data_IF_940107430604
#
_entry.id   IF_940107430604
#
_cell.length_a   1.000
_cell.length_b   1.000
_cell.length_c   1.000
_cell.angle_alpha   90.00
_cell.angle_beta   90.00
_cell.angle_gamma   90.00
#
_symmetry.space_group_name_H-M   'P 1'
#
loop_
_entity.id
_entity.type
_entity.pdbx_description
1 polymer ?
#
# COMPACT_ATOMS: atom_id res chain seq x y z
N UNK A 1 -40.45 -43.75 -5.39
CA UNK A 1 -40.29 -43.36 -7.19
C UNK A 1 -39.32 -41.98 -7.13
N UNK A 2 -37.73 -42.17 -7.66
CA UNK A 2 -37.20 -41.52 -8.16
C UNK A 2 -36.83 -39.85 -7.39
N UNK A 3 -36.01 -39.76 -6.01
CA UNK A 3 -35.48 -38.81 -6.06
C UNK A 3 -34.16 -38.51 -7.01
N UNK A 4 -33.95 -37.60 -8.06
CA UNK A 4 -33.42 -37.35 -8.96
C UNK A 4 -32.14 -36.25 -8.38
N UNK A 5 -31.17 -37.04 -8.66
CA UNK A 5 -29.93 -36.93 -8.32
C UNK A 5 -29.28 -35.27 -8.97
N UNK A 6 -28.82 -34.41 -8.48
CA UNK A 6 -28.02 -33.52 -9.23
C UNK A 6 -26.48 -33.61 -8.80
N UNK A 7 -25.87 -34.27 -9.11
CA UNK A 7 -24.25 -34.74 -8.49
C UNK A 7 -23.85 -33.62 -9.70
N UNK A 8 -22.89 -32.71 -9.12
CA UNK A 8 -21.54 -32.03 -10.69
C UNK A 8 -22.04 -30.95 -10.41
N UNK A 9 -21.12 -29.99 -9.47
CA UNK A 9 -20.07 -29.35 -9.80
C UNK A 9 -19.27 -28.51 -8.74
N UNK A 10 -18.60 -29.47 -7.60
CA UNK A 10 -17.76 -28.91 -7.07
C UNK A 10 -16.76 -28.15 -7.88
N UNK A 11 -16.99 -27.01 -7.94
CA UNK A 11 -15.91 -25.87 -8.57
C UNK A 11 -14.95 -25.94 -7.30
N UNK A 12 -13.14 -26.15 -7.40
CA UNK A 12 -12.59 -26.09 -6.61
C UNK A 12 -12.48 -24.74 -6.06
N UNK A 13 -13.29 -24.29 -4.92
CA UNK A 13 -12.89 -23.22 -4.63
C UNK A 13 -11.97 -23.13 -3.65
N UNK A 14 -10.47 -22.49 -4.16
CA UNK A 14 -9.64 -22.24 -3.37
C UNK A 14 -9.78 -21.64 -1.88
N UNK A 15 -9.21 -22.52 -0.67
CA UNK A 15 -9.42 -22.68 -0.25
C UNK A 15 -8.30 -21.80 0.86
N UNK A 16 -8.63 -20.25 0.89
CA UNK A 16 -8.09 -19.47 1.20
C UNK A 16 -8.60 -19.18 2.82
N UNK A 17 -7.87 -20.22 2.99
CA UNK A 17 -8.43 -20.54 4.93
C UNK A 17 -7.42 -19.38 5.73
N UNK A 18 -7.96 -18.48 6.41
CA UNK A 18 -7.72 -17.29 6.65
C UNK A 18 -7.17 -18.24 8.50
N UNK A 19 -6.04 -17.97 9.23
CA UNK A 19 -5.80 -18.52 9.96
C UNK A 19 -6.54 -17.56 11.39
N UNK A 20 -6.45 -16.28 11.15
CA UNK A 20 -6.56 -15.65 12.28
C UNK A 20 -8.08 -14.45 12.08
N UNK A 21 -8.21 -13.92 12.61
CA UNK A 21 -9.67 -12.55 12.38
C UNK A 21 -9.50 -12.00 13.45
N UNK A 22 -9.06 -10.54 12.94
CA UNK A 22 -9.27 -9.44 13.67
C UNK A 22 -10.30 -8.26 13.59
N UNK A 23 -10.84 -8.34 14.66
CA UNK A 23 -11.91 -7.63 15.00
C UNK A 23 -12.10 -6.81 16.19
N UNK A 24 -12.36 -5.52 15.56
CA UNK A 24 -12.72 -4.27 15.74
C UNK A 24 -13.92 -3.58 16.43
N UNK A 25 -14.77 -3.91 17.97
CA UNK A 25 -15.89 -3.49 18.27
C UNK A 25 -15.90 -2.02 18.31
N UNK A 26 -16.80 -1.65 17.85
CA UNK A 26 -17.33 -0.08 17.38
C UNK A 26 -18.37 0.31 18.54
N UNK A 27 -18.25 1.51 18.78
CA UNK A 27 -18.96 2.06 19.81
C UNK A 27 -20.46 2.01 19.04
N UNK A 28 -21.51 1.98 19.82
CA UNK A 28 -22.85 2.18 18.88
C UNK A 28 -23.09 3.61 19.20
N UNK A 29 -23.18 4.42 18.09
CA UNK A 29 -23.25 5.71 17.98
C UNK A 29 -24.26 6.05 16.75
N UNK A 30 -24.54 7.18 16.46
CA UNK A 30 -25.43 7.94 15.44
C UNK A 30 -23.88 8.20 14.23
N UNK A 31 -24.38 7.56 13.13
CA UNK A 31 -23.36 7.41 12.08
C UNK A 31 -21.99 6.29 12.14
N UNK A 32 -22.98 4.78 12.87
CA UNK A 32 -21.81 3.90 13.21
C UNK A 32 -21.51 3.42 11.99
N UNK A 33 -21.90 3.46 11.06
CA UNK A 33 -22.05 2.13 9.24
C UNK A 33 -20.16 3.82 8.60
N UNK A 34 -20.62 4.49 9.04
CA UNK A 34 -19.98 5.77 8.48
C UNK A 34 -18.34 5.51 9.07
N UNK A 35 -18.49 5.34 10.42
CA UNK A 35 -17.70 5.29 11.31
C UNK A 35 -16.94 4.06 11.33
N UNK A 36 -17.44 2.89 10.61
CA UNK A 36 -17.33 1.48 10.45
C UNK A 36 -16.22 1.81 9.05
N UNK A 37 -16.77 2.17 7.61
CA UNK A 37 -16.34 2.65 6.39
C UNK A 37 -14.80 3.26 6.77
N UNK A 38 -15.04 4.60 7.38
CA UNK A 38 -13.42 5.29 7.98
C UNK A 38 -12.27 4.40 8.81
N UNK A 39 -12.91 3.32 9.46
CA UNK A 39 -11.99 2.55 10.53
C UNK A 39 -11.49 1.43 9.63
N UNK A 40 -12.49 0.99 8.65
CA UNK A 40 -11.98 -0.19 7.62
C UNK A 40 -10.75 0.06 6.24
N UNK A 41 -11.29 1.32 5.90
CA UNK A 41 -10.10 2.38 5.80
C UNK A 41 -8.91 2.33 6.04
N UNK A 42 -8.58 2.67 7.12
CA UNK A 42 -7.89 2.95 7.93
C UNK A 42 -6.75 1.60 8.12
N UNK A 43 -7.40 0.47 8.76
CA UNK A 43 -7.27 -0.66 9.29
C UNK A 43 -6.42 -1.29 7.84
N UNK A 44 -7.43 -1.18 6.43
CA UNK A 44 -6.64 -2.18 5.35
C UNK A 44 -5.79 -1.12 4.64
N UNK A 45 -4.94 0.35 5.20
CA UNK A 45 -4.04 1.11 4.83
C UNK A 45 -2.95 0.59 5.50
N UNK A 46 -2.80 0.53 7.33
CA UNK A 46 -1.99 -0.05 8.27
C UNK A 46 -1.67 -1.46 8.11
N UNK A 47 -2.66 -2.70 7.32
CA UNK A 47 -2.23 -4.05 7.06
C UNK A 47 -1.06 -3.89 6.22
N UNK A 48 -1.36 -2.69 5.10
CA UNK A 48 -0.49 -3.15 4.16
C UNK A 48 0.92 -2.07 4.33
N UNK A 49 1.15 -1.51 5.52
CA UNK A 49 2.14 -0.67 5.87
C UNK A 49 3.30 -2.32 6.52
N UNK A 50 2.26 -3.07 7.34
CA UNK A 50 2.96 -3.94 7.92
C UNK A 50 3.38 -5.22 7.38
N UNK A 51 4.47 -5.22 6.60
CA UNK A 51 5.11 -6.50 5.78
C UNK A 51 4.87 -7.91 5.83
N UNK A 52 4.86 -8.89 7.06
CA UNK A 52 4.04 -9.71 7.86
C UNK A 52 1.98 -10.06 6.86
N UNK A 53 1.39 -8.67 6.70
CA UNK A 53 0.47 -8.83 6.54
C UNK A 53 -0.08 -7.69 5.15
N UNK A 54 1.05 -7.44 4.30
CA UNK A 54 0.61 -6.78 3.02
C UNK A 54 -0.06 -7.09 1.88
N UNK A 55 -0.11 -8.58 1.95
CA UNK A 55 -0.36 -9.27 0.86
C UNK A 55 -1.64 -10.29 1.30
N UNK A 56 -1.51 -10.57 2.57
CA UNK A 56 -2.17 -11.86 3.30
C UNK A 56 -3.65 -11.04 4.17
N UNK A 57 -4.35 -9.96 3.79
CA UNK A 57 -5.98 -10.17 4.43
C UNK A 57 -6.67 -9.65 3.90
N UNK A 58 -7.98 -10.02 4.01
CA UNK A 58 -9.33 -9.93 3.54
C UNK A 58 -10.20 -9.32 4.42
N UNK A 59 -11.28 -7.98 3.92
CA UNK A 59 -12.39 -7.49 4.63
C UNK A 59 -13.21 -8.69 4.77
N UNK A 60 -13.72 -9.12 5.87
CA UNK A 60 -15.17 -9.85 5.92
C UNK A 60 -16.22 -9.33 6.57
N UNK A 61 -16.09 -7.95 7.17
CA UNK A 61 -17.25 -7.13 7.47
C UNK A 61 -16.94 -6.04 8.13
N UNK A 62 -18.01 -5.43 8.46
CA UNK A 62 -17.04 -4.07 9.12
C UNK A 62 -16.46 -3.99 10.20
N UNK A 63 -15.53 -3.78 10.60
CA UNK A 63 -14.29 -4.11 11.64
C UNK A 63 -14.02 -5.22 11.91
N UNK A 64 -14.21 -6.53 10.83
CA UNK A 64 -14.04 -7.76 11.00
C UNK A 64 -12.68 -8.06 9.45
N UNK A 65 -11.63 -8.49 9.50
CA UNK A 65 -10.56 -8.38 9.09
C UNK A 65 -10.15 -10.28 8.86
N UNK A 66 -9.89 -10.96 7.75
CA UNK A 66 -9.49 -11.91 8.20
C UNK A 66 -7.29 -11.93 7.84
N UNK A 67 -6.75 -12.61 8.64
CA UNK A 67 -5.35 -12.32 8.50
C UNK A 67 -5.26 -13.69 8.10
N UNK A 68 -4.10 -13.68 6.78
CA UNK A 68 -3.45 -14.74 6.59
C UNK A 68 -2.65 -14.88 7.50
N UNK A 69 -1.78 -15.01 8.71
CA UNK A 69 -0.75 -14.83 9.20
C UNK A 69 -0.26 -16.37 9.13
N UNK A 70 -0.04 -17.18 8.43
CA UNK A 70 0.58 -18.95 8.25
C UNK A 70 2.00 -18.93 8.77
N UNK A 71 2.62 -17.89 9.17
CA UNK A 71 3.91 -17.64 9.59
C UNK A 71 4.01 -16.68 10.47
N UNK A 72 2.70 -16.03 10.89
CA UNK A 72 3.52 -14.66 12.03
C UNK A 72 3.12 -15.30 13.55
N UNK A 73 4.10 -15.51 14.40
CA UNK A 73 4.07 -15.54 15.81
C UNK A 73 3.12 -14.84 16.48
N UNK A 74 2.63 -14.99 17.68
CA UNK A 74 1.55 -15.14 18.42
C UNK A 74 1.59 -13.31 18.93
N UNK A 75 3.34 -13.13 18.92
CA UNK A 75 4.12 -11.76 19.63
C UNK A 75 3.92 -11.08 18.45
N UNK A 76 3.72 -11.35 17.44
CA UNK A 76 3.85 -10.04 16.05
C UNK A 76 2.39 -10.02 16.16
N UNK A 77 1.58 -10.88 16.26
CA UNK A 77 -0.33 -10.44 16.55
C UNK A 77 -0.20 -9.45 17.70
N UNK A 78 0.37 -9.59 19.02
CA UNK A 78 -0.11 -9.12 19.76
C UNK A 78 0.63 -7.44 19.35
N UNK A 79 1.63 -7.30 18.76
CA UNK A 79 2.01 -5.86 18.79
C UNK A 79 1.30 -5.45 17.47
N UNK A 80 1.01 -6.40 16.48
CA UNK A 80 0.02 -5.61 15.45
C UNK A 80 -1.47 -5.05 15.84
N UNK A 81 -1.81 -5.69 17.35
CA UNK A 81 -3.14 -5.47 18.06
C UNK A 81 -2.93 -4.38 18.88
N UNK A 82 -1.90 -4.05 19.55
CA UNK A 82 -1.46 -3.15 20.43
C UNK A 82 -1.32 -1.35 19.76
N UNK A 83 -0.50 -1.94 18.70
CA UNK A 83 -0.30 -0.82 17.83
C UNK A 83 -1.70 -0.15 17.35
N UNK A 84 -2.09 -0.84 16.75
CA UNK A 84 -3.59 -0.54 15.56
C UNK A 84 -4.69 -0.23 17.08
N UNK A 85 -4.67 -0.31 18.24
CA UNK A 85 -5.27 -0.21 19.58
C UNK A 85 -4.90 1.04 20.01
N UNK A 86 -3.77 1.60 20.07
CA UNK A 86 -2.90 2.76 20.71
C UNK A 86 -3.28 4.06 19.32
N UNK A 87 -3.20 3.40 18.36
CA UNK A 87 -3.81 4.58 17.17
C UNK A 87 -5.34 4.82 16.81
N UNK A 88 -6.33 3.78 16.81
CA UNK A 88 -7.62 3.95 16.95
C UNK A 88 -7.70 4.86 17.80
N UNK A 89 -7.88 4.31 19.13
CA UNK A 89 -8.43 3.94 20.72
C UNK A 89 -7.25 4.97 21.61
N UNK A 90 -8.14 5.52 22.13
CA UNK A 90 -7.54 5.83 23.96
C UNK A 90 -7.00 4.63 24.96
N UNK A 91 -5.97 4.99 25.47
CA UNK A 91 -4.93 4.02 26.40
C UNK A 91 -6.32 3.28 27.21
N UNK A 92 -7.93 3.65 27.16
CA UNK A 92 -8.69 3.51 28.21
C UNK A 92 -9.40 2.28 27.42
N UNK A 93 -9.62 1.98 26.07
CA UNK A 93 -10.29 1.57 25.19
C UNK A 93 -9.92 0.30 24.14
N UNK A 94 -8.31 0.13 24.77
CA UNK A 94 -7.56 -0.63 23.94
C UNK A 94 -8.38 -1.89 23.66
N UNK A 95 -8.73 -2.49 24.70
CA UNK A 95 -9.45 -3.75 24.93
C UNK A 95 -10.34 -4.13 23.46
N UNK A 96 -10.98 -2.84 22.68
CA UNK A 96 -11.78 -3.02 21.79
C UNK A 96 -11.43 -3.97 20.01
N UNK A 97 -10.06 -3.95 20.79
CA UNK A 97 -9.21 -4.95 19.54
C UNK A 97 -9.05 -6.15 19.86
N UNK A 98 -9.56 -6.93 19.20
CA UNK A 98 -9.72 -9.04 19.50
C UNK A 98 -9.04 -9.39 17.98
N UNK A 99 -7.89 -10.33 18.47
CA UNK A 99 -7.72 -11.22 17.41
C UNK A 99 -7.91 -12.76 17.79
N UNK A 100 -8.05 -13.55 17.01
CA UNK A 100 -8.79 -14.81 17.36
C UNK A 100 -8.08 -15.94 16.27
N UNK A 101 -7.72 -16.90 16.97
CA UNK A 101 -7.30 -18.13 16.19
C UNK A 101 -8.76 -18.33 15.57
N UNK A 102 -8.88 -18.56 14.36
CA UNK A 102 -10.26 -19.07 13.59
C UNK A 102 -10.37 -20.85 13.47
N UNK A 103 -10.81 -21.08 15.39
CA UNK A 103 -11.44 -22.40 14.79
C UNK A 103 -12.94 -22.24 14.47
N UNK A 104 -12.91 -23.11 12.92
CA UNK A 104 -13.49 -22.81 12.67
C UNK A 104 -14.85 -24.16 12.92
N UNK A 105 -15.45 -23.58 13.32
CA UNK A 105 -17.02 -23.98 13.75
C UNK A 105 -17.92 -22.75 12.38
N UNK A 106 -18.58 -23.21 12.02
CA UNK A 106 -19.53 -22.68 11.14
C UNK A 106 -19.02 -22.71 9.44
N UNK A 107 -18.76 -23.87 8.74
CA UNK A 107 -18.87 -23.38 7.47
C UNK A 107 -20.10 -22.68 6.48
N UNK A 108 -21.14 -22.27 7.23
CA UNK A 108 -22.28 -22.18 6.63
C UNK A 108 -22.59 -20.74 6.24
N UNK A 109 -21.29 -19.91 6.39
CA UNK A 109 -21.55 -18.13 6.63
C UNK A 109 -20.47 -17.56 4.93
N UNK A 110 -20.20 -18.57 4.18
CA UNK A 110 -18.96 -18.17 3.23
C UNK A 110 -19.27 -18.87 1.68
N UNK A 111 -20.61 -18.12 1.35
CA UNK A 111 -20.35 -17.98 -0.17
C UNK A 111 -20.16 -16.93 -0.67
N UNK A 112 -18.91 -17.16 -1.12
CA UNK A 112 -18.28 -16.60 -1.93
C UNK A 112 -18.42 -14.95 -2.19
N UNK A 113 -17.58 -14.04 -1.96
CA UNK A 113 -17.12 -12.71 -2.35
C UNK A 113 -16.34 -13.01 -3.75
N UNK A 114 -16.43 -12.78 -4.54
CA UNK A 114 -15.65 -13.12 -6.26
C UNK A 114 -15.03 -12.35 -5.66
N UNK A 115 -13.69 -12.07 -6.64
CA UNK A 115 -12.54 -10.50 -6.74
C UNK A 115 -13.51 -9.77 -7.57
N UNK A 116 -13.76 -8.51 -6.89
CA UNK A 116 -14.20 -7.26 -7.14
C UNK A 116 -13.02 -7.16 -8.23
N UNK A 117 -13.42 -6.83 -9.53
CA UNK A 117 -12.91 -6.24 -10.82
C UNK A 117 -12.73 -4.73 -10.42
N UNK A 118 -11.62 -3.74 -10.36
CA UNK A 118 -11.36 -2.92 -9.94
C UNK A 118 -12.00 -1.56 -9.17
N UNK A 119 -10.78 -1.45 -8.30
CA UNK A 119 -10.37 -0.34 -7.56
C UNK A 119 -9.26 0.23 -8.41
N UNK A 120 -9.62 0.20 -9.59
CA UNK A 120 -8.35 1.24 -10.55
C UNK A 120 -8.20 2.89 -9.70
N UNK A 121 -6.95 3.04 -8.93
CA UNK A 121 -6.48 4.13 -8.44
C UNK A 121 -5.53 4.35 -9.49
N UNK A 122 -6.20 4.71 -10.91
CA UNK A 122 -4.51 5.23 -11.59
C UNK A 122 -4.66 7.00 -11.16
N UNK A 123 -3.11 6.33 -10.59
CA UNK A 123 -1.84 7.04 -10.54
C UNK A 123 -0.81 7.52 -11.47
N UNK A 124 -1.56 7.67 -12.41
CA UNK A 124 -0.10 7.44 -13.97
C UNK A 124 0.74 9.00 -13.55
N UNK A 125 2.00 8.11 -13.70
CA UNK A 125 2.59 8.98 -13.92
C UNK A 125 2.70 9.57 -15.40
N UNK A 126 3.55 10.74 -15.39
CA UNK A 126 3.36 12.08 -16.36
C UNK A 126 4.06 11.05 -17.38
N UNK A 127 3.51 10.87 -18.69
CA UNK A 127 4.06 10.79 -20.26
C UNK A 127 3.47 11.85 -20.94
N UNK A 128 3.94 13.03 -21.45
CA UNK A 128 3.63 13.36 -22.51
C UNK A 128 3.07 13.29 -24.13
N UNK A 129 1.85 12.86 -24.46
CA UNK A 129 1.58 12.24 -25.55
C UNK A 129 0.22 12.85 -26.57
N UNK A 130 -0.03 13.71 -27.04
CA UNK A 130 -0.84 13.87 -28.42
C UNK A 130 -2.15 13.80 -28.01
N UNK A 131 -2.75 15.11 -28.02
CA UNK A 131 -4.23 15.53 -28.82
C UNK A 131 -4.81 14.68 -29.57
N UNK A 132 -6.08 13.68 -29.59
CA UNK A 132 -7.13 13.69 -30.73
C UNK A 132 -8.66 13.91 -29.85
N UNK A 133 -9.64 14.63 -30.51
CA UNK A 133 -10.60 14.75 -29.95
C UNK A 133 -11.97 13.79 -30.49
N UNK A 134 -12.78 12.90 -30.09
CA UNK A 134 -13.96 13.40 -30.10
C UNK A 134 -14.98 12.21 -29.27
N UNK A 135 -15.71 12.34 -28.57
CA UNK A 135 -17.12 11.95 -27.54
C UNK A 135 -17.33 12.50 -26.91
N UNK A 136 -18.97 13.23 -27.70
CA UNK A 136 -20.20 13.61 -27.09
C UNK A 136 -20.44 13.21 -25.64
N UNK A 137 -20.88 14.17 -24.46
CA UNK A 137 -21.91 14.52 -24.00
C UNK A 137 -22.34 13.01 -22.64
N UNK A 138 -23.04 13.55 -21.43
CA UNK A 138 -23.59 14.80 -21.32
C UNK A 138 -22.97 15.31 -20.21
N UNK A 139 -23.71 16.84 -20.91
CA UNK A 139 -24.05 18.09 -19.97
C UNK A 139 -24.42 18.09 -19.18
N UNK A 140 -24.37 17.83 -17.53
CA UNK A 140 -25.28 18.37 -15.91
C UNK A 140 -24.74 19.57 -15.87
N UNK A 141 -25.89 20.22 -15.52
CA UNK A 141 -26.10 21.77 -14.96
C UNK A 141 -25.37 22.77 -14.32
N UNK A 142 -24.53 23.67 -14.36
CA UNK A 142 -24.53 24.96 -13.26
C UNK A 142 -26.02 24.70 -12.44
N UNK A 143 -25.75 24.17 -11.96
CA UNK A 143 -26.93 24.46 -10.35
C UNK A 143 -25.82 24.65 -9.13
N UNK A 144 -24.77 26.02 -9.32
CA UNK A 144 -24.04 26.05 -7.90
C UNK A 144 -24.98 25.80 -6.88
N UNK A 145 -24.45 25.37 -6.39
CA UNK A 145 -24.65 24.91 -4.80
C UNK A 145 -24.71 26.21 -4.45
N UNK A 146 -26.02 26.94 -4.05
CA UNK A 146 -25.97 28.22 -2.90
C UNK A 146 -25.72 27.65 -1.64
N UNK A 147 -24.39 27.24 -1.23
CA UNK A 147 -23.96 27.31 -0.08
C UNK A 147 -23.91 28.03 1.19
N UNK A 148 -23.99 29.14 0.22
CA UNK A 148 -24.16 30.70 1.25
C UNK A 148 -25.74 30.40 1.46
N UNK A 149 -27.01 29.78 0.43
CA UNK A 149 -28.08 29.90 1.12
C UNK A 149 -28.55 28.88 1.86
N UNK A 150 -27.84 27.71 2.27
CA UNK A 150 -27.57 26.72 3.08
C UNK A 150 -27.08 26.65 4.25
N UNK A 151 -25.94 27.53 4.23
CA UNK A 151 -25.17 27.96 5.63
C UNK A 151 -26.44 28.86 6.15
N UNK A 152 -27.17 29.50 5.78
CA UNK A 152 -27.87 30.64 6.05
C UNK A 152 -29.24 29.94 6.68
N UNK A 153 -29.88 29.18 5.59
CA UNK A 153 -30.47 28.17 6.51
C UNK A 153 -30.61 27.08 7.50
N UNK A 154 -29.19 26.75 7.61
CA UNK A 154 -28.61 25.83 9.05
C UNK A 154 -28.36 26.86 10.35
N UNK A 155 -28.25 28.05 9.86
CA UNK A 155 -27.61 28.89 10.86
C UNK A 155 -29.52 29.48 11.73
N UNK A 156 -30.37 29.73 10.54
CA UNK A 156 -31.67 30.02 10.95
C UNK A 156 -32.00 28.64 12.05
N UNK A 157 -32.39 27.96 11.41
CA UNK A 157 -32.46 26.60 12.51
C UNK A 157 -32.27 26.34 13.54
N UNK A 158 -30.69 26.27 13.71
CA UNK A 158 -29.99 26.35 15.04
C UNK A 158 -30.52 27.41 16.12
N UNK A 159 -30.90 28.96 15.60
CA UNK A 159 -31.70 29.53 15.98
C UNK A 159 -32.83 29.22 17.06
N UNK A 160 -33.34 28.76 15.86
CA UNK A 160 -34.70 28.37 16.48
C UNK A 160 -34.87 26.88 17.67
N UNK A 161 -33.40 26.41 16.93
CA UNK A 161 -33.70 25.29 18.28
C UNK A 161 -33.07 25.95 19.79
N UNK A 162 -32.04 26.85 19.36
CA UNK A 162 -31.60 27.38 20.69
C UNK A 162 -32.43 28.34 21.04
N UNK A 163 -33.50 29.20 20.81
CA UNK A 163 -34.47 29.68 21.14
C UNK A 163 -35.76 28.85 21.68
N UNK A 164 -36.19 27.83 21.30
CA UNK A 164 -36.87 26.51 22.34
C UNK A 164 -36.60 26.12 23.93
N UNK A 165 -35.05 26.25 23.26
CA UNK A 165 -34.41 25.85 24.70
C UNK A 165 -34.14 26.91 25.74
N UNK A 166 -34.29 28.14 25.37
CA UNK A 166 -34.04 28.95 26.58
C UNK A 166 -35.12 29.30 27.70
N UNK A 167 -35.92 28.21 27.76
CA UNK A 167 -36.74 27.90 28.78
C UNK A 167 -36.37 26.94 30.03
N UNK A 168 -35.38 26.27 29.76
CA UNK A 168 -34.15 25.20 30.91
C UNK A 168 -33.34 25.81 30.94
N UNK A 169 -33.45 26.30 32.32
CA UNK A 169 -31.55 26.69 32.66
C UNK A 169 -30.52 25.47 32.90
N UNK A 170 -31.28 24.17 33.49
CA UNK A 170 -30.41 23.26 33.19
C UNK A 170 -29.50 22.81 31.50
N UNK A 171 -30.75 23.42 30.67
CA UNK A 171 -29.68 23.14 29.64
C UNK A 171 -29.28 24.37 28.85
N UNK A 172 -29.14 25.77 29.65
CA UNK A 172 -28.10 26.52 29.34
C UNK A 172 -26.83 26.27 29.35
N UNK A 173 -26.96 25.56 30.88
CA UNK A 173 -25.41 25.03 31.58
C UNK A 173 -24.79 23.88 31.05
N UNK A 174 -25.78 23.18 30.22
CA UNK A 174 -25.02 21.65 29.15
C UNK A 174 -24.67 22.21 27.92
N UNK A 175 -25.12 23.53 27.51
CA UNK A 175 -24.94 23.87 26.59
C UNK A 175 -23.45 25.43 26.53
N UNK A 176 -23.66 25.47 27.73
CA UNK A 176 -22.34 26.40 27.60
C UNK A 176 -21.08 25.30 28.14
N UNK A 177 -21.45 24.19 28.87
CA UNK A 177 -20.17 23.19 29.29
C UNK A 177 -20.04 22.72 27.73
N UNK A 178 -20.73 22.65 27.04
CA UNK A 178 -20.24 22.05 25.37
C UNK A 178 -19.96 22.66 24.40
N UNK A 179 -20.10 23.81 25.06
CA UNK A 179 -19.06 25.38 24.09
C UNK A 179 -17.27 25.40 24.61
N UNK A 180 -17.56 24.92 25.91
CA UNK A 180 -16.18 24.68 26.25
C UNK A 180 -15.32 23.67 26.18
N UNK A 181 -15.73 22.68 25.90
CA UNK A 181 -15.58 21.14 25.66
C UNK A 181 -15.34 21.50 23.91
N UNK A 182 -15.95 22.24 23.15
CA UNK A 182 -15.97 22.52 21.56
C UNK A 182 -14.49 23.25 21.56
N UNK A 183 -14.38 24.37 22.16
CA UNK A 183 -13.30 25.71 22.31
C UNK A 183 -12.09 24.92 22.70
N UNK A 184 -12.25 24.19 23.82
CA UNK A 184 -10.89 23.28 24.08
C UNK A 184 -10.64 22.30 22.86
N UNK A 185 -11.71 21.04 22.81
CA UNK A 185 -11.12 20.46 21.21
C UNK A 185 -10.69 21.28 20.11
N UNK A 186 -11.36 22.49 19.72
CA UNK A 186 -10.60 22.98 18.73
C UNK A 186 -9.41 23.88 19.04
N UNK A 187 -8.76 24.28 20.35
CA UNK A 187 -7.65 24.16 20.54
C UNK A 187 -6.70 23.33 20.29
N UNK A 188 -6.77 22.19 20.97
CA UNK A 188 -6.23 20.78 20.57
C UNK A 188 -5.93 20.63 19.28
N UNK A 189 -6.95 20.74 18.57
CA UNK A 189 -6.93 20.29 16.98
C UNK A 189 -6.45 21.24 16.21
N UNK A 190 -5.74 22.78 16.62
CA UNK A 190 -5.27 23.68 16.34
C UNK A 190 -3.66 23.51 16.35
N UNK A 191 -3.38 23.49 17.32
CA UNK A 191 -2.01 22.69 18.01
C UNK A 191 -1.45 21.86 17.01
N UNK A 192 -2.59 20.56 17.05
CA UNK A 192 -1.99 18.94 16.45
C UNK A 192 -1.65 19.52 14.51
N UNK A 193 -2.56 20.42 14.43
CA UNK A 193 -2.53 20.76 12.61
C UNK A 193 -0.93 21.86 12.43
N UNK A 194 -0.81 22.81 13.61
CA UNK A 194 0.45 23.67 13.94
C UNK A 194 1.61 22.95 13.75
N UNK A 195 1.49 21.56 14.89
CA UNK A 195 2.32 20.84 14.82
C UNK A 195 2.90 19.84 13.42
N UNK A 196 1.90 19.01 12.95
CA UNK A 196 1.96 18.47 11.64
C UNK A 196 2.39 19.47 10.57
N UNK A 197 1.85 20.87 10.29
CA UNK A 197 2.72 21.50 9.34
C UNK A 197 4.30 21.85 9.56
N UNK A 198 4.59 22.09 10.65
CA UNK A 198 6.39 22.52 11.29
C UNK A 198 6.73 20.78 11.09
N UNK A 199 6.06 19.45 11.08
CA UNK A 199 6.88 18.40 10.82
C UNK A 199 7.06 18.45 9.25
N UNK A 200 5.93 18.44 8.48
CA UNK A 200 6.02 18.49 6.97
C UNK A 200 7.36 19.60 6.15
N UNK A 201 7.03 20.78 7.01
CA UNK A 201 8.12 21.96 6.20
C UNK A 201 9.51 21.72 6.72
N UNK A 202 10.04 20.07 8.20
CA UNK A 202 10.80 19.61 8.45
C UNK A 202 11.16 19.00 7.15
N UNK A 203 10.20 18.16 6.77
CA UNK A 203 10.42 16.89 6.17
C UNK A 203 11.39 17.71 4.37
N UNK A 204 10.34 18.64 4.00
CA UNK A 204 10.60 19.24 3.12
C UNK A 204 11.94 19.96 2.76
N UNK A 205 12.43 20.70 4.12
CA UNK A 205 13.63 21.10 3.74
C UNK A 205 14.47 20.20 3.84
N UNK A 206 14.44 18.89 4.51
CA UNK A 206 15.49 17.88 4.62
C UNK A 206 15.26 17.38 3.43
N UNK A 207 14.01 17.19 2.63
CA UNK A 207 14.01 16.59 1.29
C UNK A 207 14.76 17.75 -0.03
N UNK A 208 14.50 19.19 0.03
CA UNK A 208 15.39 20.17 -0.16
C UNK A 208 16.76 20.08 0.03
N UNK A 209 17.24 19.89 0.83
CA UNK A 209 18.79 19.53 1.39
C UNK A 209 19.06 18.19 0.65
N UNK A 210 18.34 17.00 0.48
CA UNK A 210 19.14 15.77 -0.31
C UNK A 210 19.05 16.29 -1.17
N UNK A 211 18.11 16.81 -2.32
CA UNK A 211 18.41 17.14 -3.60
C UNK A 211 19.45 18.04 -3.78
N UNK A 212 19.87 18.92 -3.30
CA UNK A 212 20.51 20.17 -3.77
C UNK A 212 22.08 18.85 -3.70
N UNK A 213 22.32 17.97 -2.55
CA UNK A 213 23.26 16.50 -2.12
C UNK A 213 23.42 15.91 -3.97
N UNK A 214 22.14 15.82 -4.34
CA UNK A 214 22.29 14.85 -5.82
C UNK A 214 22.98 15.66 -6.80
N UNK A 215 24.26 14.91 -7.62
CA UNK A 215 24.88 15.40 -8.66
C UNK A 215 23.98 15.83 -9.49
N UNK A 216 23.69 16.58 -10.39
CA UNK A 216 23.22 17.07 -11.31
C UNK A 216 22.90 15.81 -12.72
N UNK A 217 21.78 15.89 -12.81
CA UNK A 217 21.63 14.70 -14.22
C UNK A 217 22.34 14.60 -15.34
N UNK A 218 22.96 15.34 -15.95
CA UNK A 218 23.64 15.58 -16.95
C UNK A 218 25.09 14.93 -16.51
N UNK A 219 25.47 15.06 -15.46
CA UNK A 219 26.60 14.84 -14.10
C UNK A 219 26.45 13.21 -14.47
N UNK A 220 25.61 12.55 -14.24
CA UNK A 220 24.90 11.16 -14.12
C UNK A 220 25.18 10.46 -15.06
N UNK A 221 24.47 11.09 -16.44
CA UNK A 221 24.51 10.83 -17.52
C UNK A 221 26.17 10.73 -18.45
N UNK A 222 26.25 11.76 -17.85
CA UNK A 222 28.32 11.76 -18.37
C UNK A 222 29.14 10.20 -17.68
N UNK A 223 29.15 10.06 -16.45
CA UNK A 223 29.74 9.25 -16.02
C UNK A 223 29.21 7.75 -16.34
N UNK A 224 27.87 7.66 -16.83
CA UNK A 224 26.93 6.28 -17.28
C UNK A 224 27.99 5.76 -18.33
N UNK A 225 27.27 7.02 -19.81
CA UNK A 225 28.17 7.35 -21.01
C UNK A 225 29.70 6.64 -21.08
N UNK A 226 30.24 7.44 -20.16
CA UNK A 226 32.11 7.48 -19.66
C UNK A 226 32.24 5.38 -19.15
N UNK A 227 31.43 4.99 -18.55
CA UNK A 227 31.56 3.82 -17.76
C UNK A 227 30.95 2.47 -18.92
N UNK A 228 30.03 3.20 -19.76
CA UNK A 228 29.82 2.16 -21.12
C UNK A 228 30.91 2.22 -21.98
N UNK A 229 31.38 3.39 -22.37
CA UNK A 229 32.44 3.26 -23.19
C UNK A 229 33.72 2.72 -22.50
N UNK A 230 33.89 2.58 -21.03
CA UNK A 230 35.21 1.84 -20.92
C UNK A 230 34.50 0.70 -20.70
N UNK A 231 33.60 0.36 -20.32
CA UNK A 231 32.95 -1.75 -20.60
C UNK A 231 33.43 -2.16 -21.68
N UNK A 232 33.07 -1.00 -22.73
CA UNK A 232 33.11 -1.39 -24.25
C UNK A 232 34.64 -1.78 -24.74
N UNK A 233 35.70 -0.76 -24.04
CA UNK A 233 36.68 -1.21 -24.40
C UNK A 233 37.73 -2.69 -23.85
N UNK A 234 36.79 -2.89 -22.92
CA UNK A 234 37.07 -3.73 -21.49
C UNK A 234 37.01 -5.30 -22.57
N UNK A 235 35.41 -5.05 -23.08
CA UNK A 235 35.02 -6.49 -23.62
C UNK A 235 36.02 -6.29 -24.93
N UNK A 236 36.62 -5.22 -25.65
CA UNK A 236 37.20 -5.56 -26.88
C UNK A 236 38.57 -6.08 -26.17
N UNK A 237 39.15 -5.29 -25.64
CA UNK A 237 40.28 -6.13 -25.38
C UNK A 237 40.56 -7.58 -24.53
N UNK A 238 39.75 -7.60 -24.07
CA UNK A 238 39.48 -8.94 -23.87
C UNK A 238 39.16 -10.24 -24.61
N UNK A 239 38.41 -9.63 -25.94
CA UNK A 239 38.12 -10.71 -26.85
C UNK A 239 39.44 -10.40 -27.66
N UNK A 240 39.74 -9.49 -27.84
CA UNK A 240 41.59 -9.33 -28.65
C UNK A 240 42.41 -10.40 -28.04
N UNK A 241 42.47 -10.25 -26.30
CA UNK A 241 43.29 -11.15 -25.24
C UNK A 241 43.04 -12.77 -25.77
N UNK A 242 41.76 -12.91 -25.61
CA UNK A 242 41.24 -14.22 -25.95
C UNK A 242 41.74 -14.85 -27.30
N UNK A 243 41.76 -13.80 -28.58
CA UNK A 243 42.09 -14.47 -29.62
C UNK A 243 43.47 -14.60 -29.87
N UNK A 244 44.53 -13.63 -28.98
CA UNK A 244 46.13 -14.21 -29.23
C UNK A 244 46.32 -14.91 -28.40
N UNK A 245 45.74 -15.78 -27.29
CA UNK A 245 45.84 -16.88 -26.58
C UNK A 245 45.74 -18.09 -27.18
N UNK A 246 44.46 -18.07 -27.66
CA UNK A 246 44.34 -19.20 -29.00
C UNK A 246 45.18 -19.24 -29.96
N UNK A 247 45.20 -18.02 -30.81
CA UNK A 247 46.82 -18.21 -31.88
C UNK A 247 48.29 -18.71 -31.46
N UNK A 248 48.02 -18.26 -29.98
CA UNK A 248 49.63 -18.56 -29.57
C UNK A 248 49.91 -20.17 -29.49
N UNK A 249 48.30 -20.96 -28.71
CA UNK A 249 48.23 -22.22 -28.43
C UNK A 249 48.20 -22.75 -29.97
N UNK A 250 47.42 -22.21 -30.55
CA UNK A 250 47.19 -23.13 -32.29
C UNK A 250 48.88 -23.06 -32.64
N UNK A 251 49.27 -21.93 -32.78
CA UNK A 251 51.27 -22.03 -33.43
C UNK A 251 51.81 -22.94 -32.27
N UNK A 252 51.91 -22.80 -30.78
CA UNK A 252 52.30 -23.87 -30.28
C UNK A 252 52.62 -25.46 -30.58
N UNK A 253 51.00 -25.77 -31.15
CA UNK A 253 50.35 -27.22 -31.15
C UNK A 253 51.00 -27.81 -32.78
N UNK A 254 51.21 -26.44 -33.35
CA UNK A 254 51.38 -27.20 -34.90
C UNK A 254 53.15 -27.30 -34.94
N UNK A 255 53.80 -26.38 -33.62
CA UNK A 255 55.26 -26.36 -33.85
C UNK A 255 55.46 -27.69 -32.73
N UNK A 256 54.48 -28.16 -31.84
CA UNK A 256 54.94 -29.39 -31.35
C UNK A 256 54.56 -30.63 -31.95
N UNK A 257 53.99 -30.53 -33.43
CA UNK A 257 53.83 -32.02 -33.54
C UNK A 257 54.79 -31.95 -35.14
N UNK A 258 55.13 -30.51 -35.16
CA UNK A 258 56.66 -30.63 -36.15
C UNK A 258 57.70 -31.20 -35.45
N UNK A 259 57.71 -31.04 -34.38
CA UNK A 259 58.95 -31.70 -33.80
C UNK A 259 58.99 -33.14 -32.83
N UNK A 260 57.86 -33.65 -33.53
CA UNK A 260 57.72 -35.53 -33.31
C UNK A 260 58.49 -36.26 -34.60
N UNK A 261 58.51 -35.22 -35.71
CA UNK A 261 59.29 -36.10 -36.98
C UNK A 261 60.79 -36.06 -37.49
N UNK A 262 61.64 -36.34 -36.60
CA UNK A 262 62.88 -36.56 -37.16
C UNK A 262 63.28 -37.89 -36.63
N UNK A 263 62.63 -38.88 -36.02
CA UNK A 263 63.10 -39.84 -35.30
C UNK A 263 62.80 -41.11 -36.21
N UNK A 264 61.63 -41.04 -36.82
CA UNK A 264 61.27 -42.31 -38.05
C UNK A 264 62.03 -42.52 -39.00
N UNK A 265 63.06 -41.88 -39.55
CA UNK A 265 64.04 -41.94 -40.85
C UNK A 265 64.99 -42.33 -39.88
N UNK A 266 65.54 -42.87 -39.14
CA UNK A 266 66.50 -43.29 -38.45
C UNK A 266 66.83 -45.31 -38.53
N UNK A 267 65.43 -45.64 -38.52
CA UNK A 267 65.07 -46.98 -38.27
C UNK A 267 65.07 -47.94 -39.48
N UNK A 268 65.57 -47.12 -40.73
CA UNK A 268 65.34 -48.07 -42.02
C UNK A 268 66.09 -47.79 -43.44
N UNK A 269 67.97 -47.97 -42.98
CA UNK A 269 68.79 -48.25 -43.92
C UNK A 269 69.86 -49.01 -43.73
N UNK A 270 69.94 -50.31 -43.76
CA UNK A 270 70.75 -51.16 -44.42
C UNK A 270 72.04 -51.36 -43.59
#
# INVERSE_FOLDING_TARGET
>A
MQQLKMDGMTGASADAGWSHILQVDLPDVPGRERLADHIDQYIALFLREFDAFRSAFTRLDAGRFGLDAGSADWDALARLRDELATRLFPESEHWRIFITENEVEDESAYELARPSPDFDLDFADGEAGAVDADGAGPTSNEEGLDIAGELSRFREDLGQIAQSLTGHEALRESVDRFREEMSEMSEIFAERVTNAAGTIDHAAQRIEASAALMPDPDRLELVLTRNEASAAILERGVRQSLTLLLQAVETMAERGALDDEPQRRIASGD
#
